data_IF_084356102650
#
_entry.id   IF_084356102650
#
_cell.length_a   1.000
_cell.length_b   1.000
_cell.length_c   1.000
_cell.angle_alpha   90.00
_cell.angle_beta   90.00
_cell.angle_gamma   90.00
#
_symmetry.space_group_name_H-M   'P 1'
#
loop_
_entity.id
_entity.type
_entity.pdbx_description
1 polymer ?
#
# COMPACT_ATOMS: atom_id res chain seq x y z
N UNK A 1 -14.24 -10.14 -28.37
CA UNK A 1 -13.82 -9.03 -27.52
C UNK A 1 -12.95 -9.84 -26.58
N UNK A 2 -12.09 -8.32 -26.04
CA UNK A 2 -10.69 -8.98 -25.58
C UNK A 2 -11.48 -8.72 -23.95
N UNK A 3 -10.57 -9.71 -23.43
CA UNK A 3 -11.19 -9.05 -21.77
C UNK A 3 -9.95 -8.25 -21.22
N UNK A 4 -11.11 -7.57 -20.31
CA UNK A 4 -10.93 -5.98 -19.66
C UNK A 4 -9.74 -6.64 -18.68
N UNK A 5 -9.13 -7.41 -18.47
CA UNK A 5 -8.29 -7.54 -16.84
C UNK A 5 -7.39 -8.43 -17.91
N UNK A 6 -7.04 -8.86 -18.83
CA UNK A 6 -6.10 -9.71 -19.83
C UNK A 6 -4.87 -8.77 -19.50
N UNK A 7 -3.47 -9.22 -19.08
CA UNK A 7 -2.36 -8.35 -18.71
C UNK A 7 -1.93 -8.85 -19.54
N UNK A 8 -1.50 -7.60 -20.96
CA UNK A 8 -0.85 -7.37 -21.80
C UNK A 8 0.48 -8.36 -21.85
N UNK A 9 1.16 -8.28 -21.11
CA UNK A 9 2.86 -8.44 -20.25
C UNK A 9 2.69 -10.49 -20.19
N UNK A 10 1.27 -10.82 -20.35
CA UNK A 10 1.01 -12.29 -20.18
C UNK A 10 0.56 -12.98 -21.49
N UNK A 11 0.12 -12.16 -22.32
CA UNK A 11 -0.18 -12.48 -23.27
C UNK A 11 0.99 -13.54 -24.54
N UNK A 12 0.77 -14.53 -25.04
CA UNK A 12 1.80 -15.52 -25.64
C UNK A 12 1.72 -14.42 -26.58
N UNK A 13 3.03 -13.78 -27.50
CA UNK A 13 3.41 -13.17 -28.56
C UNK A 13 4.33 -14.24 -28.80
N UNK A 14 3.97 -14.97 -29.89
CA UNK A 14 4.39 -15.63 -30.65
C UNK A 14 6.42 -15.09 -30.90
N UNK A 15 7.11 -15.20 -30.42
CA UNK A 15 8.22 -14.64 -30.67
C UNK A 15 9.18 -15.43 -31.14
N UNK A 16 10.14 -14.92 -32.13
CA UNK A 16 10.77 -15.75 -32.97
C UNK A 16 12.37 -15.37 -32.80
N UNK A 17 13.40 -16.48 -32.76
CA UNK A 17 14.63 -16.32 -32.90
C UNK A 17 15.29 -15.62 -33.68
N UNK A 18 16.09 -14.28 -33.86
CA UNK A 18 16.81 -13.56 -34.88
C UNK A 18 18.18 -13.52 -34.18
N UNK A 19 18.79 -14.19 -35.20
CA UNK A 19 20.13 -14.07 -35.23
C UNK A 19 20.95 -12.08 -34.77
N UNK A 20 21.62 -11.88 -34.06
CA UNK A 20 22.42 -10.42 -33.85
C UNK A 20 22.42 -9.43 -35.38
N UNK A 21 23.35 -10.58 -36.16
CA UNK A 21 23.39 -10.26 -37.68
C UNK A 21 22.17 -9.36 -38.36
N UNK A 22 20.86 -10.24 -38.24
CA UNK A 22 19.82 -9.91 -39.05
C UNK A 22 18.83 -8.85 -38.55
N UNK A 23 19.52 -8.46 -37.01
CA UNK A 23 18.87 -7.27 -36.49
C UNK A 23 19.28 -5.75 -36.87
N UNK A 24 20.91 -6.28 -37.68
CA UNK A 24 21.21 -4.64 -38.36
C UNK A 24 20.89 -4.50 -39.79
N UNK A 25 20.57 -5.35 -40.55
CA UNK A 25 20.43 -5.35 -41.86
C UNK A 25 18.79 -4.42 -42.30
N UNK A 26 18.13 -4.46 -41.41
CA UNK A 26 16.69 -3.77 -41.33
C UNK A 26 16.27 -2.47 -41.12
N UNK A 27 17.66 -1.94 -40.85
CA UNK A 27 17.41 -0.91 -40.17
C UNK A 27 17.93 0.37 -40.88
N UNK A 28 18.86 -0.24 -42.07
CA UNK A 28 19.32 0.97 -42.84
C UNK A 28 18.46 1.16 -44.45
N UNK A 29 17.94 2.10 -43.70
CA UNK A 29 16.56 2.89 -44.64
C UNK A 29 15.31 2.43 -44.48
N UNK A 30 14.88 2.99 -43.49
CA UNK A 30 13.24 3.16 -43.31
C UNK A 30 12.23 3.87 -43.88
N UNK A 31 13.27 4.94 -44.56
CA UNK A 31 12.90 6.38 -45.13
C UNK A 31 11.99 6.21 -46.49
N UNK A 32 12.36 4.94 -47.52
CA UNK A 32 12.80 4.60 -48.83
C UNK A 32 11.23 4.20 -49.39
N UNK A 33 10.80 3.13 -48.25
CA UNK A 33 9.73 2.16 -48.58
C UNK A 33 8.09 2.14 -47.74
N UNK A 34 8.20 3.35 -47.49
CA UNK A 34 6.67 4.03 -46.92
C UNK A 34 6.04 4.84 -48.47
N UNK A 35 5.33 3.45 -48.82
CA UNK A 35 4.46 3.57 -50.38
C UNK A 35 3.95 5.01 -49.99
N UNK A 36 3.59 5.57 -50.88
CA UNK A 36 2.89 6.86 -51.02
C UNK A 36 1.58 7.20 -50.68
N UNK A 37 0.86 5.74 -50.54
CA UNK A 37 -0.11 5.56 -49.80
C UNK A 37 -0.44 6.09 -47.80
N UNK A 38 0.67 5.39 -47.75
CA UNK A 38 0.64 5.56 -46.04
C UNK A 38 1.00 7.04 -45.51
N UNK A 39 1.17 8.03 -46.03
CA UNK A 39 1.40 9.17 -45.71
C UNK A 39 -0.02 10.00 -44.93
N UNK A 40 -0.83 9.67 -46.22
CA UNK A 40 -2.09 10.48 -45.19
C UNK A 40 -2.55 9.28 -44.64
N UNK A 41 -2.55 8.17 -43.99
CA UNK A 41 -3.00 7.94 -43.04
C UNK A 41 -2.30 8.12 -41.87
N UNK A 42 -1.13 8.51 -42.18
CA UNK A 42 0.26 9.33 -40.67
C UNK A 42 -0.37 10.10 -40.29
N UNK A 43 -0.47 11.17 -41.36
CA UNK A 43 -1.31 12.36 -41.14
C UNK A 43 -2.59 12.17 -40.51
N UNK A 44 -3.83 11.54 -40.64
CA UNK A 44 -4.34 11.08 -39.64
C UNK A 44 -4.80 10.53 -38.84
N UNK A 45 -3.82 9.70 -38.44
CA UNK A 45 -3.17 9.18 -37.20
C UNK A 45 -2.65 10.57 -36.13
N UNK A 46 -2.15 10.86 -36.92
CA UNK A 46 -1.24 12.01 -35.93
C UNK A 46 -2.20 12.97 -35.60
N UNK A 47 -3.14 13.44 -36.27
CA UNK A 47 -4.04 14.51 -36.51
C UNK A 47 -5.35 14.15 -35.35
N UNK A 48 -5.58 12.98 -35.34
CA UNK A 48 -6.13 12.06 -34.53
C UNK A 48 -5.63 12.23 -33.02
N UNK A 49 -4.16 11.75 -32.79
CA UNK A 49 -3.93 11.45 -31.77
C UNK A 49 -4.01 13.39 -30.78
N UNK A 50 -3.47 14.41 -31.87
CA UNK A 50 -3.75 15.23 -31.26
C UNK A 50 -4.75 16.32 -30.95
N UNK A 51 -5.62 15.83 -31.50
CA UNK A 51 -7.16 16.20 -31.18
C UNK A 51 -7.86 15.22 -29.84
N UNK A 52 -7.66 13.94 -29.79
CA UNK A 52 -7.81 13.11 -28.72
C UNK A 52 -6.74 13.60 -27.03
N UNK A 53 -5.56 14.23 -27.27
CA UNK A 53 -4.48 15.08 -26.52
C UNK A 53 -5.10 16.42 -25.95
N UNK A 54 -6.04 16.95 -26.57
CA UNK A 54 -6.37 18.24 -25.66
C UNK A 54 -7.56 17.70 -24.50
N UNK A 55 -6.30 17.43 -23.76
CA UNK A 55 -6.57 17.23 -22.29
C UNK A 55 -7.27 18.80 -22.07
N UNK A 56 -8.17 19.35 -22.02
CA UNK A 56 -9.11 19.84 -21.08
C UNK A 56 -8.13 20.19 -19.68
N UNK A 57 -7.62 20.55 -19.23
CA UNK A 57 -7.13 20.67 -17.94
C UNK A 57 -7.87 21.90 -16.93
N UNK A 58 -9.57 20.94 -17.48
CA UNK A 58 -9.96 21.59 -16.14
C UNK A 58 -10.04 20.08 -15.11
N UNK A 59 -8.93 21.03 -14.71
CA UNK A 59 -8.27 20.03 -12.96
C UNK A 59 -9.41 20.98 -11.98
N UNK A 60 -10.33 19.91 -11.69
CA UNK A 60 -11.12 20.27 -10.56
C UNK A 60 -9.89 20.06 -9.05
N UNK A 61 -9.27 20.91 -8.62
CA UNK A 61 -8.24 21.13 -7.62
C UNK A 61 -9.20 20.56 -6.57
N UNK A 62 -8.80 19.69 -6.10
CA UNK A 62 -9.50 18.51 -5.25
C UNK A 62 -9.33 19.60 -4.20
N UNK A 63 -10.27 20.43 -3.78
CA UNK A 63 -10.12 21.01 -2.67
C UNK A 63 -11.37 20.50 -1.71
N UNK A 64 -10.48 19.90 -0.74
CA UNK A 64 -10.61 19.17 0.32
C UNK A 64 -12.15 19.41 1.21
N UNK A 65 -13.32 18.95 0.62
CA UNK A 65 -14.30 20.02 1.32
C UNK A 65 -14.18 19.74 2.91
N UNK A 66 -13.80 20.82 3.73
CA UNK A 66 -14.50 21.78 4.71
C UNK A 66 -15.39 21.38 4.74
N UNK A 67 -15.82 20.74 5.76
CA UNK A 67 -17.17 20.41 6.55
C UNK A 67 -17.49 21.71 6.95
N UNK A 68 -18.33 22.51 6.01
CA UNK A 68 -19.21 23.87 6.30
C UNK A 68 -20.16 23.77 7.51
N UNK A 69 -20.15 23.32 8.49
CA UNK A 69 -21.18 22.98 9.84
C UNK A 69 -21.32 24.85 9.69
N UNK A 70 -22.56 24.79 9.81
CA UNK A 70 -23.01 26.06 9.96
C UNK A 70 -22.89 26.00 12.11
N UNK A 71 -21.34 26.97 12.09
CA UNK A 71 -21.18 27.26 13.38
C UNK A 71 -21.78 28.64 13.37
N UNK A 72 -22.95 28.68 14.55
CA UNK A 72 -23.33 29.71 15.39
C UNK A 72 -22.46 30.55 15.51
N UNK A 73 -22.43 31.45 15.07
CA UNK A 73 -21.61 32.56 15.92
C UNK A 73 -22.09 33.40 17.09
N UNK A 74 -21.66 32.47 18.00
CA UNK A 74 -21.21 33.08 19.22
C UNK A 74 -20.37 34.33 19.37
N UNK A 75 -20.20 35.30 19.52
CA UNK A 75 -18.92 35.98 19.98
C UNK A 75 -18.13 35.37 20.75
N UNK A 76 -17.60 34.62 20.55
CA UNK A 76 -16.18 34.30 21.28
C UNK A 76 -15.28 34.99 21.33
N UNK A 77 -14.96 35.20 22.39
CA UNK A 77 -13.99 36.23 22.61
C UNK A 77 -12.50 35.34 22.05
N UNK A 78 -11.40 35.60 21.34
CA UNK A 78 -10.61 35.21 20.61
C UNK A 78 -9.93 34.38 21.82
N UNK A 79 -9.86 33.27 21.78
CA UNK A 79 -9.41 32.53 22.41
C UNK A 79 -7.96 32.23 22.60
N UNK A 80 -6.96 33.21 23.31
CA UNK A 80 -5.30 33.08 23.38
C UNK A 80 -4.66 31.96 23.64
N UNK A 81 -4.19 31.13 22.63
CA UNK A 81 -3.56 30.30 22.75
C UNK A 81 -2.25 30.45 22.92
N UNK A 82 -1.63 29.88 24.57
CA UNK A 82 -0.37 29.79 24.34
C UNK A 82 0.71 28.85 24.45
N UNK A 83 1.72 28.57 23.15
CA UNK A 83 2.42 27.86 23.03
C UNK A 83 3.28 27.53 24.35
N UNK A 84 2.81 26.25 25.08
CA UNK A 84 4.38 26.44 26.39
C UNK A 84 5.05 25.21 25.41
N UNK A 85 6.52 25.48 25.47
CA UNK A 85 7.54 24.36 25.18
C UNK A 85 7.64 23.65 25.86
N UNK A 86 7.88 22.66 26.08
CA UNK A 86 8.85 21.37 27.24
C UNK A 86 9.78 21.54 27.60
N UNK A 87 10.89 22.75 26.85
CA UNK A 87 12.51 23.07 27.34
C UNK A 87 12.51 23.92 28.24
N UNK A 88 13.51 23.40 29.29
CA UNK A 88 13.45 23.87 30.33
C UNK A 88 14.30 25.41 30.07
N UNK A 89 14.93 25.92 28.94
CA UNK A 89 14.43 26.84 29.27
C UNK A 89 14.64 27.75 27.83
N UNK A 90 13.87 28.94 27.60
CA UNK A 90 13.26 29.33 26.36
C UNK A 90 14.38 30.17 25.39
N UNK A 91 14.36 29.38 24.69
CA UNK A 91 15.01 29.07 22.90
C UNK A 91 15.01 30.68 22.43
N UNK A 92 15.92 31.98 22.62
CA UNK A 92 15.72 33.06 21.55
C UNK A 92 15.13 32.58 20.06
N UNK A 93 13.83 33.14 19.64
CA UNK A 93 13.77 33.37 18.24
C UNK A 93 14.48 34.28 18.02
N UNK A 94 15.46 33.79 16.33
CA UNK A 94 15.95 34.60 15.70
C UNK A 94 15.07 35.69 14.69
N UNK A 95 14.94 36.49 15.07
CA UNK A 95 13.95 37.26 14.03
C UNK A 95 14.65 37.89 12.79
N UNK A 96 15.89 37.60 12.83
CA UNK A 96 16.72 38.43 11.57
C UNK A 96 16.53 36.89 10.53
N UNK A 97 16.29 37.65 8.76
CA UNK A 97 15.93 36.96 7.63
C UNK A 97 17.44 36.05 7.90
N UNK A 98 16.95 34.84 7.14
CA UNK A 98 17.66 33.49 7.00
C UNK A 98 18.83 34.19 5.99
N UNK A 99 20.15 34.00 6.28
CA UNK A 99 21.22 34.37 5.08
C UNK A 99 20.74 34.13 3.64
N UNK A 100 21.10 34.79 2.74
CA UNK A 100 20.44 34.82 1.27
C UNK A 100 20.79 33.31 1.06
N UNK A 101 20.64 32.81 -0.04
CA UNK A 101 20.86 31.37 -0.31
C UNK A 101 22.30 31.89 -1.20
N UNK A 102 22.91 30.46 -1.32
CA UNK A 102 24.52 30.58 -1.56
C UNK A 102 23.96 30.25 -3.27
N UNK A 103 24.66 31.21 -4.26
CA UNK A 103 23.89 30.85 -5.74
C UNK A 103 24.23 29.77 -5.89
N UNK A 104 23.25 29.16 -7.23
CA UNK A 104 22.93 28.01 -6.82
C UNK A 104 24.22 27.62 -8.45
N UNK A 105 25.20 26.95 -7.75
CA UNK A 105 25.83 26.20 -8.23
C UNK A 105 25.71 25.11 -9.40
N UNK A 106 25.36 25.86 -10.47
CA UNK A 106 24.99 23.88 -11.98
C UNK A 106 26.37 24.10 -11.96
N UNK A 107 26.60 22.73 -11.55
CA UNK A 107 28.23 22.68 -12.61
C UNK A 107 26.90 20.97 -13.36
N UNK A 108 27.17 21.10 -14.99
CA UNK A 108 26.86 19.87 -15.17
C UNK A 108 27.40 18.79 -15.18
N UNK A 109 26.58 17.91 -15.27
CA UNK A 109 27.28 16.28 -14.54
C UNK A 109 27.73 16.14 -16.06
N UNK A 110 29.16 15.36 -16.17
CA UNK A 110 30.11 15.09 -17.31
C UNK A 110 29.34 13.72 -17.75
N UNK A 111 28.62 13.66 -19.04
CA UNK A 111 28.05 13.01 -19.96
C UNK A 111 28.63 12.19 -20.18
N UNK A 112 29.94 11.61 -20.58
CA UNK A 112 30.77 10.76 -20.39
C UNK A 112 31.65 10.26 -19.62
N UNK A 113 31.48 9.01 -19.53
CA UNK A 113 32.46 8.18 -18.59
C UNK A 113 33.71 8.29 -18.57
N UNK A 114 34.49 8.52 -17.67
CA UNK A 114 35.96 7.91 -18.19
C UNK A 114 36.62 6.56 -18.04
N UNK A 115 37.54 6.32 -18.33
CA UNK A 115 37.47 4.80 -18.14
C UNK A 115 37.99 4.12 -17.29
N UNK A 116 38.42 5.05 -15.97
CA UNK A 116 37.94 4.31 -14.66
C UNK A 116 36.71 4.27 -14.18
N UNK A 117 35.81 5.28 -14.29
CA UNK A 117 34.38 5.23 -14.35
C UNK A 117 33.42 3.67 -15.01
N UNK A 118 34.08 3.29 -15.64
CA UNK A 118 33.52 2.37 -16.85
C UNK A 118 34.34 1.34 -16.07
N UNK A 119 35.99 1.24 -15.44
CA UNK A 119 35.85 0.10 -15.08
C UNK A 119 35.43 -0.52 -13.23
N UNK A 120 35.35 0.52 -13.08
CA UNK A 120 34.86 0.82 -11.60
C UNK A 120 33.09 0.22 -11.44
N UNK A 121 32.22 0.79 -12.69
CA UNK A 121 30.88 0.40 -12.92
C UNK A 121 31.14 -1.29 -13.39
N UNK A 122 31.88 -1.51 -14.60
CA UNK A 122 31.76 -3.38 -14.77
C UNK A 122 32.48 -4.16 -13.02
N UNK A 123 33.06 -3.62 -12.53
CA UNK A 123 33.33 -3.93 -11.07
C UNK A 123 32.51 -4.21 -10.27
N UNK A 124 31.62 -3.53 -10.36
CA UNK A 124 30.66 -2.99 -9.38
C UNK A 124 28.92 -3.77 -9.72
N UNK A 125 28.46 -3.85 -10.86
CA UNK A 125 27.90 -5.08 -11.81
C UNK A 125 28.46 -6.18 -11.57
N UNK A 126 29.55 -6.81 -11.71
CA UNK A 126 30.03 -8.00 -11.41
C UNK A 126 29.65 -8.12 -9.95
N UNK A 127 30.24 -7.32 -8.83
CA UNK A 127 29.79 -7.56 -7.87
C UNK A 127 28.22 -7.58 -6.99
N UNK A 128 27.41 -6.42 -7.82
CA UNK A 128 25.57 -7.15 -7.36
C UNK A 128 25.30 -8.12 -8.34
N UNK A 129 25.67 -8.78 -9.66
CA UNK A 129 25.35 -9.55 -10.66
C UNK A 129 25.05 -10.72 -9.22
N UNK A 130 23.81 -11.26 -9.47
CA UNK A 130 23.32 -12.62 -8.91
C UNK A 130 23.59 -13.79 -9.47
N UNK A 131 24.73 -14.67 -9.28
CA UNK A 131 24.73 -16.18 -10.29
C UNK A 131 23.27 -16.27 -10.88
N UNK A 132 23.15 -16.67 -12.04
CA UNK A 132 22.44 -17.51 -12.31
C UNK A 132 21.73 -18.73 -11.68
N UNK A 133 22.82 -19.55 -11.52
CA UNK A 133 22.36 -20.98 -11.02
C UNK A 133 22.34 -20.45 -9.41
N UNK A 134 22.44 -19.44 -9.02
CA UNK A 134 22.07 -19.03 -7.61
C UNK A 134 20.51 -18.67 -7.53
N UNK A 135 20.18 -18.25 -8.54
CA UNK A 135 18.58 -17.60 -8.79
C UNK A 135 17.50 -19.37 -9.05
N UNK A 136 18.40 -19.77 -9.79
CA UNK A 136 17.70 -21.40 -9.80
C UNK A 136 17.21 -22.23 -8.74
N UNK A 137 18.67 -22.44 -7.77
CA UNK A 137 18.74 -22.72 -6.95
C UNK A 137 17.22 -22.33 -5.88
N UNK A 138 17.43 -20.74 -6.23
CA UNK A 138 16.59 -20.23 -4.85
C UNK A 138 14.86 -20.63 -5.36
N UNK A 139 14.98 -20.35 -6.37
CA UNK A 139 13.49 -20.79 -6.85
C UNK A 139 13.01 -22.09 -6.75
N UNK A 140 14.02 -23.42 -6.89
CA UNK A 140 13.52 -24.60 -6.49
C UNK A 140 13.47 -24.92 -5.11
N UNK A 141 13.95 -23.62 -3.93
CA UNK A 141 13.11 -23.94 -2.54
C UNK A 141 12.10 -23.57 -2.56
N UNK A 142 11.37 -24.86 -2.04
CA UNK A 142 10.03 -24.34 -1.48
C UNK A 142 9.85 -23.26 -0.49
N UNK A 143 9.52 -21.89 -0.60
CA UNK A 143 9.38 -21.09 0.43
C UNK A 143 7.92 -21.29 0.72
N UNK A 144 7.57 -21.82 1.46
CA UNK A 144 5.86 -22.14 2.61
C UNK A 144 6.45 -20.86 2.86
N UNK A 145 4.97 -20.36 2.73
CA UNK A 145 4.60 -18.29 3.03
C UNK A 145 5.01 -18.98 4.36
N UNK A 146 6.39 -17.71 4.90
CA UNK A 146 6.46 -17.23 5.73
C UNK A 146 5.30 -16.94 6.26
N UNK A 147 5.16 -17.85 7.88
CA UNK A 147 3.84 -16.71 8.63
C UNK A 147 4.54 -15.51 8.84
N UNK A 148 4.13 -14.85 8.09
CA UNK A 148 4.13 -13.33 7.79
C UNK A 148 3.13 -12.72 9.12
N UNK A 149 3.77 -12.01 10.00
CA UNK A 149 3.27 -12.04 11.04
C UNK A 149 2.11 -11.25 11.27
N UNK A 150 2.48 -10.60 10.34
CA UNK A 150 1.04 -9.93 9.73
C UNK A 150 -0.28 -10.52 8.76
N UNK A 151 0.04 -11.50 8.67
CA UNK A 151 -1.00 -12.84 8.03
C UNK A 151 -1.13 -13.77 8.99
N UNK A 152 -2.04 -13.03 9.94
CA UNK A 152 -2.60 -13.73 10.98
C UNK A 152 -3.95 -14.32 10.39
N UNK A 153 -4.11 -14.99 9.33
CA UNK A 153 -5.33 -15.81 9.04
C UNK A 153 -5.44 -16.83 9.94
N UNK A 154 -6.39 -17.11 11.25
CA UNK A 154 -6.66 -17.73 11.69
C UNK A 154 -7.55 -18.76 11.30
N UNK A 155 -8.72 -18.43 11.11
CA UNK A 155 -9.82 -19.25 10.71
C UNK A 155 -10.52 -18.76 9.34
N UNK A 156 -10.83 -19.55 8.48
CA UNK A 156 -11.76 -19.08 7.18
C UNK A 156 -12.84 -19.52 7.32
N UNK A 157 -14.18 -19.88 7.80
CA UNK A 157 -15.16 -20.37 7.75
C UNK A 157 -16.12 -19.91 6.49
N UNK A 158 -16.37 -21.05 5.61
CA UNK A 158 -17.75 -20.51 4.67
C UNK A 158 -18.78 -20.63 5.69
N UNK A 159 -19.51 -20.11 5.87
CA UNK A 159 -20.81 -19.79 6.49
C UNK A 159 -21.58 -21.19 5.48
N UNK A 160 -22.38 -22.03 6.04
CA UNK A 160 -23.14 -22.71 4.92
C UNK A 160 -24.75 -22.16 5.16
N UNK A 161 -24.85 -21.61 4.24
CA UNK A 161 -26.43 -21.04 3.96
C UNK A 161 -27.33 -22.33 4.74
N UNK A 162 -27.92 -21.59 5.57
CA UNK A 162 -28.68 -22.55 6.48
C UNK A 162 -29.64 -23.39 5.56
N UNK A 163 -29.33 -24.64 5.40
CA UNK A 163 -30.10 -25.56 5.10
C UNK A 163 -31.66 -25.78 5.47
N UNK A 164 -32.40 -24.61 5.46
CA UNK A 164 -33.95 -24.42 5.65
C UNK A 164 -34.64 -23.07 4.74
N UNK A 165 -34.71 -24.18 3.19
CA UNK A 165 -35.99 -23.55 2.77
C UNK A 165 -36.23 -22.15 2.70
N UNK A 166 -35.99 -21.52 1.92
CA UNK A 166 -36.21 -20.03 1.45
C UNK A 166 -35.36 -19.68 0.72
N UNK A 167 -35.62 -19.78 -0.59
CA UNK A 167 -35.54 -19.18 -1.68
C UNK A 167 -34.72 -17.71 -1.95
N UNK A 168 -33.67 -17.61 -1.09
CA UNK A 168 -33.09 -16.04 -1.08
C UNK A 168 -31.59 -16.10 -1.45
N UNK A 169 -31.29 -15.47 -2.77
CA UNK A 169 -30.23 -15.39 -3.71
C UNK A 169 -29.10 -14.72 -3.08
N UNK A 170 -28.70 -15.47 -1.87
CA UNK A 170 -27.63 -14.23 -1.26
C UNK A 170 -26.33 -15.31 -1.19
N UNK A 171 -25.35 -14.52 -1.94
CA UNK A 171 -24.10 -14.54 -2.92
C UNK A 171 -23.14 -15.23 -1.11
N UNK A 172 -22.75 -16.46 -1.59
CA UNK A 172 -21.92 -16.92 -0.05
C UNK A 172 -20.68 -16.10 0.87
N UNK A 173 -21.57 -15.58 1.74
CA UNK A 173 -20.10 -14.86 2.63
C UNK A 173 -19.34 -15.04 3.71
N UNK A 174 -17.95 -15.16 3.04
CA UNK A 174 -16.70 -15.23 3.56
C UNK A 174 -16.35 -14.89 4.84
N UNK A 175 -16.18 -14.98 6.29
CA UNK A 175 -15.90 -14.44 6.99
C UNK A 175 -14.76 -14.75 7.61
N UNK A 176 -13.76 -13.48 7.32
CA UNK A 176 -12.27 -13.82 7.58
C UNK A 176 -12.15 -12.99 9.09
N UNK A 177 -12.00 -14.06 9.97
CA UNK A 177 -11.32 -13.73 11.31
C UNK A 177 -10.01 -13.04 10.76
N UNK A 178 -9.78 -12.06 11.30
CA UNK A 178 -8.65 -11.44 12.26
C UNK A 178 -8.15 -11.22 13.42
N UNK A 179 -6.83 -11.65 13.74
CA UNK A 179 -6.18 -11.59 14.96
C UNK A 179 -5.73 -9.23 15.17
N UNK A 180 -6.54 -9.03 15.67
CA UNK A 180 -6.82 -7.58 15.69
C UNK A 180 -5.02 -6.85 16.29
N UNK A 181 -4.00 -5.91 15.86
CA UNK A 181 -2.72 -5.84 16.00
C UNK A 181 -2.72 -5.33 17.86
N UNK A 182 -1.77 -5.70 18.63
CA UNK A 182 -1.49 -5.25 19.90
C UNK A 182 -1.87 -3.37 19.67
N UNK A 183 -2.79 -3.06 20.59
CA UNK A 183 -3.12 -1.19 20.45
C UNK A 183 -1.95 -1.38 21.58
N UNK A 184 -0.96 -0.42 21.62
CA UNK A 184 -0.45 0.42 22.50
C UNK A 184 -1.18 0.96 23.54
N UNK A 185 -2.73 1.46 22.47
CA UNK A 185 -3.39 2.32 23.50
C UNK A 185 -4.72 1.49 23.98
N UNK A 186 -5.60 1.54 24.99
CA UNK A 186 -6.49 1.18 26.07
C UNK A 186 -7.75 1.73 24.75
N UNK A 187 -8.42 0.61 24.14
CA UNK A 187 -9.78 0.54 23.60
C UNK A 187 -10.49 2.06 24.74
N UNK A 188 -11.77 2.72 24.05
CA UNK A 188 -12.24 3.43 25.03
C UNK A 188 -12.72 2.50 25.75
N UNK A 189 -12.90 2.94 26.80
CA UNK A 189 -13.27 2.27 27.79
C UNK A 189 -14.29 3.40 28.74
N UNK A 190 -15.70 3.04 28.60
CA UNK A 190 -16.77 3.96 29.15
C UNK A 190 -16.48 4.32 30.51
N UNK A 191 -16.61 5.79 30.62
CA UNK A 191 -16.37 6.58 32.21
C UNK A 191 -16.74 5.86 33.38
N UNK A 192 -17.53 5.01 33.04
CA UNK A 192 -18.57 4.15 34.11
C UNK A 192 -17.19 3.26 34.54
N UNK A 193 -17.05 2.44 33.77
CA UNK A 193 -16.15 1.24 33.50
C UNK A 193 -14.78 1.68 34.39
N UNK A 194 -14.41 3.30 34.31
CA UNK A 194 -12.72 3.69 34.70
C UNK A 194 -13.13 3.72 36.87
N UNK A 195 -14.00 3.58 37.16
CA UNK A 195 -14.35 3.46 38.77
C UNK A 195 -13.74 2.33 39.44
N UNK A 196 -13.74 1.31 38.47
CA UNK A 196 -13.99 0.00 39.08
C UNK A 196 -12.46 -0.65 38.90
N UNK A 197 -12.16 -1.91 39.82
CA UNK A 197 -10.77 -2.96 39.12
C UNK A 197 -11.01 -3.26 37.47
N UNK A 198 -10.10 -3.14 37.02
CA UNK A 198 -8.56 -3.15 37.20
C UNK A 198 -7.97 -1.55 36.59
N UNK A 199 -8.97 -0.39 36.55
CA UNK A 199 -8.83 0.84 35.97
C UNK A 199 -8.70 1.22 37.38
N UNK A 200 -8.85 1.56 39.07
CA UNK A 200 -8.51 1.90 39.45
C UNK A 200 -7.96 0.65 41.30
N UNK A 201 -6.95 1.01 41.29
CA UNK A 201 -6.28 0.37 42.55
C UNK A 201 -7.31 0.34 43.61
N UNK A 202 -7.84 -0.96 43.83
CA UNK A 202 -8.30 -0.47 45.27
C UNK A 202 -9.81 -0.42 45.06
N UNK A 203 -10.22 -0.76 44.30
CA UNK A 203 -12.06 -0.54 43.87
C UNK A 203 -12.57 -1.44 43.86
N UNK A 204 -13.66 -1.40 43.68
CA UNK A 204 -14.46 -2.38 43.93
C UNK A 204 -14.54 -3.43 42.32
N UNK A 205 -15.30 -4.59 42.12
CA UNK A 205 -14.70 -5.45 41.07
C UNK A 205 -16.28 -5.10 40.16
N UNK A 206 -16.24 -4.66 38.94
CA UNK A 206 -17.64 -4.07 38.44
C UNK A 206 -18.58 -5.11 38.25
N UNK A 207 -19.62 -5.06 38.57
CA UNK A 207 -21.06 -6.21 38.79
C UNK A 207 -21.44 -6.69 37.71
N UNK A 208 -21.35 -6.75 36.33
CA UNK A 208 -21.18 -7.51 35.31
C UNK A 208 -20.05 -8.77 35.59
N UNK A 209 -18.74 -8.25 36.22
CA UNK A 209 -17.85 -9.12 36.37
C UNK A 209 -18.17 -10.00 37.26
N UNK A 210 -18.70 -10.01 38.61
CA UNK A 210 -19.38 -11.09 39.10
C UNK A 210 -20.56 -11.93 38.82
N UNK A 211 -21.36 -11.27 37.95
CA UNK A 211 -21.98 -12.47 37.10
C UNK A 211 -21.98 -13.63 36.44
N UNK A 212 -20.46 -13.19 35.69
CA UNK A 212 -20.00 -14.20 35.21
C UNK A 212 -19.13 -15.64 35.81
N UNK A 213 -18.79 -14.79 36.99
CA UNK A 213 -18.71 -15.99 37.81
C UNK A 213 -19.51 -17.21 38.50
N UNK A 214 -20.61 -17.11 38.73
CA UNK A 214 -21.81 -17.36 39.03
C UNK A 214 -22.36 -18.49 38.12
N UNK A 215 -21.91 -18.66 36.83
CA UNK A 215 -22.80 -18.80 35.98
C UNK A 215 -21.08 -20.15 35.45
N UNK A 216 -20.20 -19.87 35.74
CA UNK A 216 -19.65 -21.23 35.33
C UNK A 216 -18.81 -21.81 35.97
N UNK A 217 -19.76 -22.43 36.63
CA UNK A 217 -19.16 -23.36 38.13
C UNK A 217 -20.36 -24.55 37.79
N UNK A 218 -20.73 -24.86 36.79
CA UNK A 218 -21.57 -25.79 36.26
C UNK A 218 -20.48 -26.80 35.26
N UNK A 219 -19.47 -26.98 35.52
CA UNK A 219 -18.89 -28.23 33.92
C UNK A 219 -18.87 -29.62 34.67
N UNK A 220 -19.73 -30.40 33.89
CA UNK A 220 -20.17 -31.49 33.78
C UNK A 220 -18.77 -32.29 33.77
N UNK A 221 -18.28 -32.69 35.02
CA UNK A 221 -17.06 -33.56 35.10
C UNK A 221 -17.79 -35.36 33.96
N UNK A 222 -16.78 -35.69 33.00
CA UNK A 222 -17.27 -36.78 32.47
C UNK A 222 -15.97 -37.68 32.62
N UNK A 223 -16.44 -38.43 33.83
CA UNK A 223 -15.67 -39.98 33.92
C UNK A 223 -15.52 -40.84 32.85
N UNK A 224 -14.33 -41.23 32.20
CA UNK A 224 -14.17 -42.36 30.82
C UNK A 224 -13.81 -43.40 31.48
N UNK A 225 -14.53 -44.40 31.83
CA UNK A 225 -13.78 -45.61 32.43
C UNK A 225 -12.71 -45.80 30.97
N UNK A 226 -11.21 -46.07 31.04
CA UNK A 226 -10.91 -47.23 29.89
C UNK A 226 -10.51 -48.77 30.54
N UNK A 227 -11.35 -49.17 29.88
CA UNK A 227 -11.22 -51.19 29.79
C UNK A 227 -10.11 -51.43 29.47
N UNK A 228 -9.19 -51.85 29.96
CA UNK A 228 -7.96 -52.96 29.84
C UNK A 228 -8.89 -54.12 28.94
#
# INVERSE_FOLDING_TARGET
>A
MLPRFANPHLAHIPTEKISRDDAFYDASSPESRLDSEDRPLLKELNKRLHDSLEFKFDVPRKQRKLFEGEYLHSSSDPTLFRLVSTAEEPRPININPPPPKPPPHYREPNYEDTEEDALKRRKCSKAVAVDYDWVIQESRKTHLPFPSWKSRLTHATLSPAASTSAVSSSSPVLILHHLQPLRHTRPPVSDELLTHHPYVAGAPPHPEAQIRRKSQSTIPAVEVMLQV
#
